data_IF_062690835179
#
_entry.id   IF_062690835179
#
_cell.length_a   1.000
_cell.length_b   1.000
_cell.length_c   1.000
_cell.angle_alpha   90.00
_cell.angle_beta   90.00
_cell.angle_gamma   90.00
#
_symmetry.space_group_name_H-M   'P 1'
#
loop_
_entity.id
_entity.type
_entity.pdbx_description
1 polymer ?
#
# COMPACT_ATOMS: atom_id res chain seq x y z
N UNK A 1 -17.79 -2.01 -8.00
CA UNK A 1 -16.43 -2.14 -8.21
C UNK A 1 -15.80 -1.41 -8.75
N UNK A 2 -15.18 -0.61 -7.61
CA UNK A 2 -13.82 1.04 -8.16
C UNK A 2 -12.92 0.53 -7.37
N UNK A 3 -12.14 -0.43 -8.44
CA UNK A 3 -10.79 -1.17 -8.32
C UNK A 3 -9.84 0.31 -8.08
N UNK A 4 -9.28 0.79 -7.45
CA UNK A 4 -8.86 1.71 -6.89
C UNK A 4 -7.14 1.40 -7.01
N UNK A 5 -6.75 1.51 -8.44
CA UNK A 5 -5.00 1.02 -8.53
C UNK A 5 -4.73 2.61 -7.95
N UNK A 6 -3.78 2.16 -7.38
CA UNK A 6 -2.72 3.49 -7.42
C UNK A 6 -1.06 2.79 -7.46
N UNK A 7 -0.43 3.69 -7.94
CA UNK A 7 0.97 3.75 -8.28
C UNK A 7 2.06 4.25 -7.08
N UNK A 8 2.63 2.72 -6.22
CA UNK A 8 3.47 3.05 -4.87
C UNK A 8 4.68 3.17 -4.86
N UNK A 9 5.32 3.77 -4.28
CA UNK A 9 6.86 3.28 -3.68
C UNK A 9 6.99 2.61 -2.79
N UNK A 10 7.39 1.57 -2.22
CA UNK A 10 7.75 0.88 -1.10
C UNK A 10 8.58 1.28 -0.46
N UNK A 11 8.72 2.03 0.86
CA UNK A 11 9.64 2.37 1.68
C UNK A 11 10.34 1.53 2.32
N UNK A 12 9.50 0.19 2.80
CA UNK A 12 10.14 -0.31 3.86
C UNK A 12 9.24 -1.61 4.01
N UNK A 13 9.48 -2.82 5.26
CA UNK A 13 8.69 -3.36 5.67
C UNK A 13 8.06 -3.43 7.21
N UNK A 14 7.15 -3.60 7.20
CA UNK A 14 6.17 -2.95 8.14
C UNK A 14 5.57 -4.38 8.95
N UNK A 15 5.23 -4.65 10.01
CA UNK A 15 4.73 -5.59 10.98
C UNK A 15 3.89 -6.50 10.16
N UNK A 16 4.06 -8.30 9.73
CA UNK A 16 3.60 -8.93 8.97
C UNK A 16 3.90 -8.98 7.97
N UNK A 17 5.02 -8.60 7.46
CA UNK A 17 5.27 -8.20 6.08
C UNK A 17 4.86 -7.35 5.35
N UNK A 18 4.09 -6.65 5.86
CA UNK A 18 3.60 -5.55 4.84
C UNK A 18 4.78 -4.93 4.20
N UNK A 19 4.48 -4.38 2.90
CA UNK A 19 5.42 -3.01 2.34
C UNK A 19 4.66 -2.44 2.52
N UNK A 20 5.22 -0.81 3.53
CA UNK A 20 4.55 0.14 3.79
C UNK A 20 4.72 1.61 2.67
N UNK A 21 3.84 2.39 2.37
CA UNK A 21 4.01 3.44 1.66
C UNK A 21 2.98 4.19 2.16
N UNK A 22 2.91 6.07 1.40
CA UNK A 22 2.22 7.07 2.13
C UNK A 22 1.75 7.76 0.65
N UNK A 23 0.40 7.96 0.99
CA UNK A 23 0.04 9.06 -0.41
C UNK A 23 -1.15 10.24 1.27
N UNK A 24 -0.38 11.05 0.42
CA UNK A 24 -0.89 12.56 0.96
C UNK A 24 -1.11 12.49 2.29
N UNK A 25 0.37 12.01 2.87
CA UNK A 25 0.21 12.08 5.02
C UNK A 25 -0.43 10.57 5.16
N UNK A 26 -1.49 9.78 4.62
CA UNK A 26 -1.95 8.75 5.15
C UNK A 26 -1.35 7.31 4.64
N UNK A 27 -1.07 6.24 5.69
CA UNK A 27 -0.16 5.19 5.57
C UNK A 27 -1.02 4.00 4.42
N UNK A 28 -0.56 3.61 3.84
CA UNK A 28 -0.78 2.57 3.01
C UNK A 28 0.08 1.14 3.09
N UNK A 29 -0.66 0.26 3.74
CA UNK A 29 -0.54 -1.10 3.81
C UNK A 29 -0.36 -2.20 2.44
N UNK A 30 0.80 -2.39 2.00
CA UNK A 30 0.44 -3.05 0.68
C UNK A 30 1.19 -4.48 0.82
N UNK A 31 0.09 -5.55 0.49
CA UNK A 31 0.78 -7.26 0.78
C UNK A 31 1.04 -7.29 -0.53
N UNK A 32 2.70 -8.54 -0.48
CA UNK A 32 3.15 -8.89 -2.11
C UNK A 32 3.83 -7.60 -2.40
N UNK A 33 4.31 -6.91 -1.64
CA UNK A 33 5.54 -5.72 -1.98
C UNK A 33 6.72 -5.55 -1.34
N UNK A 34 7.94 -5.49 -1.79
CA UNK A 34 8.70 -5.62 -1.31
C UNK A 34 9.69 -4.17 -1.20
N UNK A 35 10.80 -3.87 -0.13
CA UNK A 35 11.49 -2.41 0.06
C UNK A 35 11.89 -1.91 -1.48
N UNK A 36 11.85 -0.92 -1.79
CA UNK A 36 12.12 -0.17 -3.20
C UNK A 36 11.48 -0.61 -4.38
N UNK A 37 10.31 -1.24 -4.56
CA UNK A 37 9.49 -1.82 -5.58
C UNK A 37 8.90 -0.32 -5.88
N UNK A 38 8.32 -0.38 -7.20
CA UNK A 38 7.40 0.86 -7.83
C UNK A 38 5.89 -0.50 -8.15
N UNK A 39 5.20 -0.48 -7.44
CA UNK A 39 4.06 -1.27 -7.56
C UNK A 39 2.53 -0.90 -8.13
N UNK A 40 1.87 -0.86 -9.00
CA UNK A 40 0.65 -0.49 -8.92
C UNK A 40 -0.80 -1.80 -8.01
N UNK A 41 -1.10 -1.48 -7.17
CA UNK A 41 -1.72 -1.85 -5.66
C UNK A 41 -3.22 -1.54 -5.97
N UNK A 42 -3.75 -2.51 -5.76
CA UNK A 42 -5.15 -2.05 -5.72
C UNK A 42 -5.76 -1.95 -3.91
N UNK A 43 -7.04 -0.95 -3.59
CA UNK A 43 -7.09 -0.61 -2.47
C UNK A 43 -8.10 -1.64 -1.89
N UNK A 44 -7.96 -2.51 -1.19
CA UNK A 44 -9.08 -4.02 -0.60
C UNK A 44 -9.55 -3.16 0.65
N UNK A 45 -9.25 -1.93 1.66
CA UNK A 45 -9.58 -1.63 2.23
C UNK A 45 -9.21 -0.24 2.37
N UNK A 46 -10.30 0.89 3.26
CA UNK A 46 -10.07 2.26 3.47
C UNK A 46 -10.57 2.28 4.88
N UNK A 47 -9.81 3.02 5.79
CA UNK A 47 -9.91 2.98 6.97
C UNK A 47 -9.88 5.13 7.12
N UNK A 48 -10.25 5.54 8.32
CA UNK A 48 -9.64 6.75 8.74
C UNK A 48 -7.86 6.96 8.88
N UNK A 49 -7.38 6.38 8.98
CA UNK A 49 -5.80 6.78 9.60
C UNK A 49 -4.96 5.67 8.61
N UNK A 50 -5.60 4.74 7.73
CA UNK A 50 -4.54 3.55 6.62
C UNK A 50 -5.38 3.20 5.42
N UNK A 51 -4.84 3.02 4.73
CA UNK A 51 -5.68 1.78 4.02
C UNK A 51 -4.77 0.51 4.29
N UNK A 52 -5.35 -0.68 3.36
CA UNK A 52 -4.82 -1.74 3.27
C UNK A 52 -5.10 -1.72 1.44
N UNK A 53 -3.99 -2.47 0.81
CA UNK A 53 -3.57 -2.77 -0.71
C UNK A 53 -2.96 -3.92 -0.84
N UNK A 54 -3.15 -4.28 -1.93
CA UNK A 54 -2.74 -6.04 -2.70
C UNK A 54 -1.81 -5.69 -3.99
N UNK A 55 -0.64 -5.66 -4.30
CA UNK A 55 -0.30 -5.77 -5.57
C UNK A 55 -0.87 -6.85 -6.48
#
# INVERSE_FOLDING_TARGET
MNDKILRLNIEKLVYGGYGFSKINGKAVFVRYAAPKELVDAEIIKEKKDFSEAVV
#
